data_IF_199902083355
#
_entry.id   IF_199902083355
#
_cell.length_a   1.000
_cell.length_b   1.000
_cell.length_c   1.000
_cell.angle_alpha   90.00
_cell.angle_beta   90.00
_cell.angle_gamma   90.00
#
_symmetry.space_group_name_H-M   'P 1'
#
loop_
_entity.id
_entity.type
_entity.pdbx_description
1 polymer ?
#
# COMPACT_ATOMS: atom_id res chain seq x y z
N UNK A 1 -8.46 20.39 -10.62
CA UNK A 1 -6.90 19.32 -10.40
C UNK A 1 -7.51 18.36 -11.35
N UNK A 2 -6.41 17.22 -12.00
CA UNK A 2 -6.67 15.78 -12.06
C UNK A 2 -6.26 15.23 -11.35
N UNK A 3 -7.17 14.29 -10.72
CA UNK A 3 -6.83 13.14 -9.80
C UNK A 3 -5.80 11.91 -10.30
N UNK A 4 -5.32 11.38 -9.76
CA UNK A 4 -4.60 10.30 -10.12
C UNK A 4 -4.53 9.31 -9.41
N UNK A 5 -5.07 7.74 -9.90
CA UNK A 5 -4.85 6.42 -8.86
C UNK A 5 -3.79 5.80 -10.18
N UNK A 6 -2.14 5.44 -9.27
CA UNK A 6 -1.31 4.79 -9.29
C UNK A 6 -1.51 3.31 -8.83
N UNK A 7 -1.46 2.22 -9.78
CA UNK A 7 -1.84 1.26 -9.35
C UNK A 7 -0.37 0.17 -10.02
N UNK A 8 0.34 0.04 -9.11
CA UNK A 8 1.57 -0.63 -8.69
C UNK A 8 1.18 -2.02 -8.62
N UNK A 9 1.67 -2.56 -9.65
CA UNK A 9 1.20 -4.09 -9.67
C UNK A 9 2.41 -5.41 -10.02
N UNK A 10 2.51 -6.07 -9.25
CA UNK A 10 3.57 -7.14 -9.18
C UNK A 10 2.87 -8.29 -8.79
N UNK A 11 3.64 -9.36 -8.59
CA UNK A 11 3.45 -10.88 -8.12
C UNK A 11 3.88 -10.64 -6.75
N UNK A 12 3.59 -11.62 -5.22
CA UNK A 12 4.49 -11.26 -4.57
C UNK A 12 6.23 -11.25 -4.91
N UNK A 13 6.48 -10.75 -4.00
CA UNK A 13 7.91 -10.14 -3.83
C UNK A 13 8.56 -9.52 -5.81
N UNK A 14 7.78 -9.12 -6.51
CA UNK A 14 8.24 -8.13 -7.71
C UNK A 14 8.61 -7.30 -7.21
N UNK A 15 9.09 -6.57 -6.38
CA UNK A 15 9.75 -5.29 -5.99
C UNK A 15 8.55 -4.43 -5.96
N UNK A 16 6.79 -4.37 -5.57
CA UNK A 16 6.05 -3.31 -5.25
C UNK A 16 7.02 -2.61 -4.36
N UNK A 17 7.48 -3.09 -3.03
CA UNK A 17 7.69 -2.60 -2.01
C UNK A 17 8.62 -1.83 -2.23
N UNK A 18 9.63 -2.24 -2.93
CA UNK A 18 11.25 -1.47 -3.17
C UNK A 18 10.78 -0.32 -4.20
N UNK A 19 9.79 -0.38 -5.35
CA UNK A 19 9.31 0.63 -5.96
C UNK A 19 9.02 1.73 -5.18
N UNK A 20 8.33 1.96 -4.30
CA UNK A 20 7.58 2.76 -3.05
C UNK A 20 8.39 3.26 -2.53
N UNK A 21 9.71 2.38 -2.11
CA UNK A 21 10.60 3.27 -1.46
C UNK A 21 11.34 4.06 -2.71
N UNK A 22 11.62 3.64 -3.34
CA UNK A 22 11.81 4.68 -4.52
C UNK A 22 11.42 5.91 -4.70
N UNK A 23 10.16 5.72 -5.14
CA UNK A 23 9.18 6.85 -5.02
C UNK A 23 9.15 7.71 -3.31
N UNK A 24 8.99 7.59 -2.47
CA UNK A 24 9.56 8.13 -1.05
C UNK A 24 10.57 8.73 -1.06
N UNK A 25 11.72 8.16 -1.93
CA UNK A 25 13.01 8.47 -1.50
C UNK A 25 12.85 9.93 -2.79
N UNK A 26 12.09 9.77 -4.09
CA UNK A 26 12.25 10.89 -4.87
C UNK A 26 11.27 12.17 -4.22
N UNK A 27 10.17 11.67 -3.68
CA UNK A 27 9.58 12.61 -2.96
C UNK A 27 10.03 13.46 -2.35
N UNK A 28 10.55 12.96 -1.16
CA UNK A 28 11.65 13.90 0.00
C UNK A 28 12.72 14.74 -0.69
N UNK A 29 13.67 13.99 -2.33
CA UNK A 29 14.20 14.82 -2.74
C UNK A 29 13.53 16.40 -3.53
N UNK A 30 12.17 15.86 -3.95
CA UNK A 30 11.40 17.16 -4.48
C UNK A 30 10.44 17.98 -3.71
N UNK A 31 10.84 17.38 -2.44
CA UNK A 31 9.82 18.53 -1.14
C UNK A 31 7.91 17.95 -1.42
N UNK A 32 7.85 16.76 -2.01
CA UNK A 32 6.43 16.55 -2.04
C UNK A 32 5.85 15.71 -0.90
N UNK A 33 4.76 16.30 0.22
CA UNK A 33 4.76 15.92 1.10
C UNK A 33 4.16 14.56 1.14
N UNK A 34 3.78 13.32 1.48
CA UNK A 34 3.76 11.86 1.44
C UNK A 34 2.47 11.65 2.23
N UNK A 35 1.47 11.13 2.61
CA UNK A 35 1.20 10.05 3.27
C UNK A 35 0.38 8.66 3.36
N UNK A 36 0.22 7.88 4.76
CA UNK A 36 -0.01 6.59 3.94
C UNK A 36 0.53 5.72 4.80
N UNK A 37 1.11 4.53 4.22
CA UNK A 37 1.61 3.40 4.85
C UNK A 37 2.38 2.96 3.28
N UNK A 38 3.78 2.24 4.11
CA UNK A 38 4.79 1.34 2.68
C UNK A 38 4.55 0.15 4.09
N UNK A 39 4.83 -1.29 3.37
CA UNK A 39 4.85 -2.21 4.12
C UNK A 39 6.30 -3.28 3.43
N UNK A 40 7.29 -2.88 4.59
CA UNK A 40 8.74 -3.69 3.82
C UNK A 40 8.81 -4.66 4.93
N UNK A 41 9.09 -5.96 3.87
CA UNK A 41 9.64 -7.25 4.39
C UNK A 41 10.65 -6.68 5.64
N UNK A 42 10.51 -7.93 6.60
CA UNK A 42 11.60 -8.13 7.96
C UNK A 42 12.21 -9.53 7.27
N UNK A 43 14.21 -9.26 6.83
CA UNK A 43 14.43 -10.80 6.53
C UNK A 43 15.40 -11.23 7.39
N UNK A 44 15.72 -12.69 7.50
CA UNK A 44 16.79 -13.04 8.34
C UNK A 44 17.54 -13.66 7.52
N UNK A 45 18.88 -13.72 6.81
CA UNK A 45 18.97 -14.27 5.59
C UNK A 45 18.02 -13.57 4.12
N UNK A 46 17.92 -14.88 3.79
CA UNK A 46 16.77 -14.62 2.96
C UNK A 46 15.68 -14.85 2.76
N UNK A 47 14.97 -15.50 4.12
CA UNK A 47 13.75 -16.10 4.60
C UNK A 47 13.53 -14.07 5.23
N UNK A 48 12.26 -14.34 4.57
CA UNK A 48 11.17 -13.18 4.70
C UNK A 48 10.78 -13.81 6.74
N UNK A 49 10.88 -13.08 7.34
CA UNK A 49 10.25 -13.25 8.48
C UNK A 49 9.11 -12.42 9.63
N UNK A 50 8.90 -11.43 9.07
CA UNK A 50 8.34 -10.64 9.33
C UNK A 50 7.49 -9.78 8.56
N UNK A 51 6.54 -8.65 8.66
CA UNK A 51 6.44 -7.22 7.91
C UNK A 51 6.17 -6.25 8.82
N UNK A 52 7.02 -4.99 8.46
CA UNK A 52 6.81 -4.11 9.11
C UNK A 52 5.79 -2.79 8.35
N UNK A 53 5.41 -1.96 9.28
CA UNK A 53 4.84 -0.19 8.35
C UNK A 53 5.33 0.75 8.85
N UNK A 54 5.47 1.51 7.53
CA UNK A 54 6.23 2.83 8.11
C UNK A 54 4.53 3.77 7.41
N UNK A 55 4.79 4.57 9.02
CA UNK A 55 3.72 5.33 8.50
C UNK A 55 4.01 6.83 8.20
N UNK A 56 3.54 7.36 6.79
CA UNK A 56 4.06 8.71 6.77
C UNK A 56 2.36 10.07 7.23
N UNK A 57 3.02 10.78 6.96
CA UNK A 57 4.23 11.43 7.04
C UNK A 57 5.13 11.32 8.58
N UNK A 58 4.92 11.03 9.15
CA UNK A 58 5.78 10.78 10.49
C UNK A 58 6.92 9.82 10.52
N UNK A 59 6.92 8.97 9.70
CA UNK A 59 8.13 7.69 9.33
C UNK A 59 8.11 6.79 10.63
N UNK A 60 6.63 6.69 11.62
CA UNK A 60 6.65 5.29 12.54
C UNK A 60 6.87 4.27 12.11
N UNK A 61 7.70 3.23 12.50
CA UNK A 61 7.99 2.75 12.72
C UNK A 61 6.94 1.08 13.22
N UNK A 62 6.15 0.41 12.89
CA UNK A 62 5.10 -0.75 13.20
C UNK A 62 5.36 -1.83 13.24
N UNK A 63 5.76 -3.11 13.70
CA UNK A 63 5.74 -3.97 13.40
C UNK A 63 4.40 -5.07 13.90
N UNK A 64 4.05 -5.28 12.27
CA UNK A 64 2.47 -5.31 11.64
C UNK A 64 2.43 -6.67 11.69
N UNK A 65 3.39 -7.61 11.37
CA UNK A 65 3.24 -9.39 11.74
C UNK A 65 4.58 -10.17 11.62
N UNK A 66 4.57 -11.55 12.25
CA UNK A 66 5.36 -11.95 12.04
C UNK A 66 4.87 -13.38 11.30
N UNK A 67 6.18 -14.17 10.98
CA UNK A 67 5.99 -15.35 10.31
C UNK A 67 5.22 -16.32 11.19
N UNK A 68 4.10 -17.39 10.99
CA UNK A 68 3.61 -18.59 11.46
C UNK A 68 4.51 -19.56 11.52
N UNK A 69 4.75 -20.37 12.39
CA UNK A 69 5.50 -21.38 12.49
C UNK A 69 4.91 -22.63 11.55
N UNK A 70 3.53 -22.45 11.49
CA UNK A 70 2.20 -23.43 11.58
C UNK A 70 1.33 -22.98 10.40
N UNK A 71 1.12 -23.19 9.38
CA UNK A 71 -0.11 -23.14 8.57
C UNK A 71 -1.94 -22.98 8.80
N UNK A 72 -1.72 -22.63 9.94
CA UNK A 72 -3.46 -23.34 10.95
C UNK A 72 -4.34 -21.97 10.95
N UNK A 73 -4.31 -21.27 11.11
CA UNK A 73 -5.66 -20.29 11.26
C UNK A 73 -5.35 -18.24 11.03
N UNK A 74 -6.31 -17.95 10.55
CA UNK A 74 -6.02 -16.22 10.48
C UNK A 74 -6.12 -15.93 8.80
N UNK A 75 -6.06 -14.84 9.05
CA UNK A 75 -6.40 -13.70 7.21
C UNK A 75 -5.38 -14.26 6.28
N UNK A 76 -3.94 -15.01 6.81
CA UNK A 76 -2.82 -15.36 5.93
C UNK A 76 -2.40 -16.26 6.69
N UNK A 77 -2.38 -17.54 5.16
CA UNK A 77 -1.78 -18.98 6.16
C UNK A 77 -0.18 -18.66 6.45
N UNK A 78 0.42 -18.01 5.68
CA UNK A 78 1.93 -17.50 6.30
C UNK A 78 2.34 -16.28 7.83
N UNK A 79 1.11 -15.38 7.60
CA UNK A 79 1.49 -14.54 8.66
C UNK A 79 0.58 -14.11 10.08
N UNK A 80 1.09 -14.09 10.97
CA UNK A 80 0.34 -13.63 12.19
C UNK A 80 0.20 -12.13 12.24
N UNK A 81 -0.88 -11.49 12.10
CA UNK A 81 -1.09 -9.98 12.16
C UNK A 81 -1.50 -9.50 13.53
N UNK A 82 -0.68 -8.38 13.59
CA UNK A 82 -1.23 -7.70 15.04
C UNK A 82 -2.61 -7.02 14.94
N UNK A 83 -3.55 -7.83 15.61
CA UNK A 83 -4.75 -6.48 15.35
C UNK A 83 -4.99 -5.40 15.69
N UNK A 84 -4.47 -4.53 16.99
CA UNK A 84 -4.97 -3.82 17.37
C UNK A 84 -3.55 -2.66 16.75
N UNK A 85 -2.46 -2.98 15.83
CA UNK A 85 -1.82 -2.44 14.75
C UNK A 85 -2.16 -2.61 14.01
N UNK A 86 -3.22 -3.44 12.80
CA UNK A 86 -4.08 -3.04 12.06
C UNK A 86 -4.91 -2.30 11.99
N UNK A 87 -5.48 -2.21 13.20
CA UNK A 87 -6.69 -1.03 13.87
C UNK A 87 -5.71 0.33 13.79
N UNK A 88 -4.92 0.26 14.55
CA UNK A 88 -3.96 1.47 14.54
C UNK A 88 -3.54 2.27 12.90
N UNK A 89 -3.15 1.20 12.22
CA UNK A 89 -2.90 1.52 10.94
C UNK A 89 -3.98 2.20 10.03
N UNK A 90 -5.16 1.34 10.10
CA UNK A 90 -6.50 1.47 9.72
C UNK A 90 -7.10 3.11 9.99
N UNK A 91 -6.61 3.56 11.16
CA UNK A 91 -6.96 5.04 11.46
C UNK A 91 -6.27 5.96 11.17
N UNK A 92 -5.08 5.78 11.48
CA UNK A 92 -4.22 6.59 10.48
C UNK A 92 -4.45 6.94 9.22
N UNK A 93 -4.74 5.79 8.53
CA UNK A 93 -5.14 5.87 6.52
C UNK A 93 -6.80 7.06 6.77
N UNK A 94 -7.49 7.05 7.84
CA UNK A 94 -8.80 8.07 7.98
C UNK A 94 -8.60 8.88 8.43
N UNK A 95 -7.30 9.20 9.06
CA UNK A 95 -6.86 10.68 9.85
C UNK A 95 -6.22 11.49 8.85
N UNK A 96 -5.65 10.29 7.80
CA UNK A 96 -4.79 11.52 6.37
C UNK A 96 -5.66 12.72 6.16
N UNK A 97 -4.52 14.22 6.46
CA UNK A 97 -5.47 15.14 5.73
C UNK A 97 -4.13 15.84 4.87
N UNK A 98 -4.55 16.69 3.65
CA UNK A 98 -3.30 17.36 3.55
C UNK A 98 -1.97 16.94 2.78
N UNK A 99 -1.92 16.16 1.98
CA UNK A 99 -0.57 15.54 1.64
C UNK A 99 -0.90 15.19 0.14
N UNK A 100 -0.07 15.51 -0.63
CA UNK A 100 0.13 15.90 -2.29
C UNK A 100 0.01 14.45 -2.84
N UNK A 101 0.90 13.02 -2.15
CA UNK A 101 0.33 12.22 -2.61
C UNK A 101 -0.18 11.13 -0.81
N UNK A 102 -0.91 10.17 -1.39
CA UNK A 102 -1.18 9.09 -0.54
C UNK A 102 -0.68 7.73 -1.14
N UNK A 103 0.23 6.69 -0.25
CA UNK A 103 0.47 5.43 -1.05
C UNK A 103 0.32 4.73 0.32
N UNK A 104 -0.38 3.38 -0.66
CA UNK A 104 -1.24 2.55 0.04
C UNK A 104 -0.29 0.99 -0.40
N UNK A 105 0.34 0.66 0.51
CA UNK A 105 0.97 -0.73 0.46
C UNK A 105 0.57 -2.21 1.11
N UNK A 106 0.22 -2.64 0.89
CA UNK A 106 -0.66 -3.67 -0.36
C UNK A 106 -2.36 -3.44 0.21
N UNK A 107 -2.97 -3.16 -0.74
CA UNK A 107 -4.36 -4.18 -0.63
C UNK A 107 -4.49 -5.30 -1.32
N UNK A 108 -5.11 -6.28 -0.25
CA UNK A 108 -5.44 -7.54 -0.71
C UNK A 108 -6.43 -8.39 -0.27
N UNK A 109 -6.86 -9.25 -0.29
CA UNK A 109 -8.18 -9.79 -0.43
C UNK A 109 -8.93 -9.77 0.43
N UNK A 110 -8.80 -9.85 1.67
CA UNK A 110 -9.10 -8.96 2.60
C UNK A 110 -9.86 -7.63 2.94
N UNK A 111 -9.54 -6.88 2.04
CA UNK A 111 -9.85 -5.41 1.97
C UNK A 111 -11.03 -5.46 1.08
N UNK A 112 -10.63 -6.00 -0.39
CA UNK A 112 -11.23 -6.19 -1.44
C UNK A 112 -12.38 -6.87 -1.37
N UNK A 113 -12.38 -8.36 -0.91
CA UNK A 113 -13.59 -9.14 -1.38
C UNK A 113 -13.99 -9.72 0.03
N UNK A 114 -13.54 -9.36 1.59
CA UNK A 114 -14.44 -9.28 2.87
C UNK A 114 -14.39 -8.02 3.30
N UNK A 115 -13.75 -6.98 3.00
CA UNK A 115 -14.54 -5.50 3.47
C UNK A 115 -13.64 -5.52 4.90
N UNK A 116 -12.62 -6.04 5.25
CA UNK A 116 -12.42 -5.89 6.26
C UNK A 116 -10.83 -5.21 6.51
N UNK A 117 -9.82 -5.34 7.45
CA UNK A 117 -8.50 -4.70 7.53
C UNK A 117 -8.45 -3.23 7.43
N UNK A 118 -7.96 -2.90 6.41
CA UNK A 118 -7.26 -1.48 6.14
C UNK A 118 -8.62 -0.62 5.28
N UNK A 119 -9.49 -0.64 5.64
CA UNK A 119 -11.10 -0.43 4.91
C UNK A 119 -11.33 1.07 4.89
N UNK A 120 -10.19 1.45 5.68
CA UNK A 120 -9.90 3.69 5.17
C UNK A 120 -9.30 3.54 3.97
N UNK A 121 -8.28 2.60 3.44
CA UNK A 121 -7.53 2.72 2.45
C UNK A 121 -8.56 2.35 1.11
N UNK A 122 -9.40 1.84 1.06
CA UNK A 122 -10.41 1.38 0.32
C UNK A 122 -11.66 2.68 -0.25
N UNK A 123 -11.86 3.12 1.64
CA UNK A 123 -12.45 4.71 1.32
C UNK A 123 -12.20 5.68 0.31
N UNK A 124 -10.37 5.85 0.96
CA UNK A 124 -9.51 7.09 0.08
C UNK A 124 -9.95 6.82 -1.65
N UNK A 125 -9.91 5.51 -1.99
CA UNK A 125 -10.07 5.76 -3.63
C UNK A 125 -11.10 5.67 -3.71
N UNK A 126 -12.20 4.79 -3.34
CA UNK A 126 -13.89 5.33 -3.66
C UNK A 126 -14.66 6.60 -3.49
N UNK A 127 -14.09 7.45 -3.24
CA UNK A 127 -14.11 8.73 -2.54
C UNK A 127 -13.60 9.56 -3.24
N UNK A 128 -12.55 9.29 -3.69
CA UNK A 128 -11.17 10.23 -4.47
C UNK A 128 -11.06 11.30 -3.15
N UNK A 129 -10.67 10.84 -2.14
CA UNK A 129 -10.60 12.41 -1.30
C UNK A 129 -9.33 13.25 -1.28
N UNK A 130 -8.23 12.43 -2.20
CA UNK A 130 -6.90 12.86 -2.76
C UNK A 130 -6.62 12.86 -3.88
N UNK A 131 -6.05 13.92 -4.28
CA UNK A 131 -5.74 14.27 -5.82
C UNK A 131 -4.37 12.89 -6.35
N UNK A 132 -3.58 13.11 -5.86
CA UNK A 132 -2.85 11.65 -6.13
C UNK A 132 -2.91 10.15 -4.94
N UNK A 133 -2.75 9.56 -5.73
CA UNK A 133 -2.79 8.12 -4.50
C UNK A 133 -2.20 6.73 -5.74
N UNK A 134 -1.06 6.42 -4.62
CA UNK A 134 -0.67 4.81 -5.11
C UNK A 134 -0.60 4.15 -4.54
N UNK A 135 -1.46 2.81 -5.14
CA UNK A 135 -1.40 1.46 -4.40
C UNK A 135 -0.86 0.11 -5.01
N UNK A 136 0.06 -0.38 -4.16
CA UNK A 136 0.39 -1.40 -4.34
C UNK A 136 -0.93 -2.82 -4.19
N UNK A 137 -0.70 -3.62 -5.36
CA UNK A 137 -1.75 -4.47 -5.77
C UNK A 137 -1.07 -5.82 -6.05
N UNK A 138 -1.61 -6.68 -6.00
CA UNK A 138 -1.51 -8.30 -7.25
C UNK A 138 -2.28 -8.01 -8.22
N UNK A 139 -1.56 -8.40 -9.34
CA UNK A 139 -2.84 -8.54 -10.81
C UNK A 139 -3.85 -9.10 -10.76
N UNK A 140 -3.99 -10.33 -10.04
CA UNK A 140 -5.48 -11.04 -9.80
C UNK A 140 -6.57 -9.68 -9.10
N UNK A 141 -6.10 -8.69 -8.35
CA UNK A 141 -7.29 -7.65 -7.83
C UNK A 141 -7.19 -6.47 -8.82
N UNK A 142 -6.53 -6.43 -9.71
CA UNK A 142 -6.68 -5.03 -10.65
C UNK A 142 -7.53 -4.71 -11.15
N UNK A 143 -8.24 -5.21 -11.34
CA UNK A 143 -9.90 -5.46 -11.81
C UNK A 143 -10.61 -4.67 -11.26
N UNK A 144 -10.82 -5.62 -10.26
CA UNK A 144 -11.89 -5.32 -8.69
C UNK A 144 -11.23 -3.80 -8.46
N UNK A 145 -9.98 -3.69 -7.96
CA UNK A 145 -9.63 -2.07 -7.67
C UNK A 145 -10.00 -1.00 -8.77
N UNK A 146 -10.01 -1.04 -9.86
CA UNK A 146 -10.49 0.04 -11.25
C UNK A 146 -11.85 -0.13 -10.93
N UNK A 147 -12.44 -1.24 -10.97
CA UNK A 147 -13.89 -1.27 -11.02
C UNK A 147 -14.45 -0.49 -9.64
N UNK A 148 -14.14 -0.19 -8.27
CA UNK A 148 -14.12 0.27 -7.19
C UNK A 148 -13.73 1.89 -6.53
N UNK A 149 -12.74 1.92 -7.93
CA UNK A 149 -11.86 3.34 -8.06
C UNK A 149 -13.19 4.72 -8.64
N UNK A 150 -13.14 5.77 -7.72
CA UNK A 150 -14.07 7.04 -8.00
C UNK A 150 -13.62 7.54 -9.67
N UNK A 151 -14.70 7.91 -10.16
CA UNK A 151 -15.07 8.30 -11.45
C UNK A 151 -13.89 9.00 -11.54
N UNK A 152 -13.40 10.11 -11.21
CA UNK A 152 -12.40 11.21 -10.95
C UNK A 152 -10.92 11.17 -11.13
N UNK A 153 -10.77 9.82 -11.29
CA UNK A 153 -9.39 9.28 -11.25
C UNK A 153 -9.01 8.34 -12.54
N UNK A 154 -8.16 9.40 -12.92
CA UNK A 154 -7.49 8.94 -14.03
C UNK A 154 -6.14 8.07 -13.52
N UNK A 155 -6.71 7.13 -14.01
CA UNK A 155 -5.60 5.31 -13.53
C UNK A 155 -4.73 4.79 -14.74
N UNK A 156 -3.28 5.04 -13.71
CA UNK A 156 -2.38 4.47 -14.29
C UNK A 156 -1.80 3.32 -14.10
N UNK A 157 -1.48 2.23 -14.42
CA UNK A 157 -0.99 0.76 -14.32
C UNK A 157 0.37 0.85 -14.78
N UNK A 158 1.13 0.63 -13.14
CA UNK A 158 2.77 0.26 -13.30
C UNK A 158 3.06 -1.11 -13.36
N UNK A 159 3.49 -1.73 -13.88
CA UNK A 159 3.90 -3.10 -13.82
C UNK A 159 5.37 -2.89 -13.43
N UNK A 160 5.43 -3.85 -12.10
CA UNK A 160 7.03 -3.45 -11.52
C UNK A 160 7.88 -4.23 -12.19
N UNK A 161 7.49 -5.36 -12.86
CA UNK A 161 8.59 -6.61 -13.80
C UNK A 161 9.25 -5.90 -15.19
N UNK A 162 8.38 -4.97 -15.07
CA UNK A 162 8.97 -4.16 -16.61
C UNK A 162 9.95 -2.78 -16.33
N UNK A 163 10.39 -3.06 -14.96
CA UNK A 163 11.21 -1.68 -14.75
C UNK A 163 11.03 -0.23 -15.31
N UNK A 164 9.54 -0.44 -14.65
CA UNK A 164 9.19 1.09 -15.15
C UNK A 164 10.21 2.44 -14.40
N UNK A 165 10.01 3.80 -15.26
CA UNK A 165 10.60 4.95 -14.96
C UNK A 165 10.08 5.46 -13.67
N UNK A 166 10.48 5.58 -12.17
CA UNK A 166 9.99 6.11 -11.13
C UNK A 166 9.52 7.69 -11.51
N UNK A 167 10.13 8.47 -12.43
CA UNK A 167 9.70 9.69 -12.92
C UNK A 167 7.65 10.08 -13.38
N UNK A 168 7.40 8.24 -14.02
CA UNK A 168 6.19 8.65 -14.29
C UNK A 168 4.93 8.68 -12.78
N UNK A 169 5.42 9.16 -11.66
CA UNK A 169 4.61 9.44 -10.67
C UNK A 169 4.90 10.90 -10.41
N UNK A 170 5.49 11.64 -11.48
CA UNK A 170 5.60 12.94 -11.32
C UNK A 170 5.13 13.91 -12.44
#
# INVERSE_FOLDING_TARGET
MEKNLYIVCGHSNAGKTNFLKEAVKLFKEKGITLGGVIAPGVWDGDEKTGIDSILFPSEELVHLAVRKPDFSEGYSRKWKFDEKLMDKINKHLGDLSNCDYVMIDEIGPLEIIKKQGFTNALKIIETAKFDNVIVAIRPSLVERLKDMAHKDYKITLIEVDKNPDINILL
#
